data_IF_867411935828
#
_entry.id   IF_867411935828
#
_cell.length_a   1.000
_cell.length_b   1.000
_cell.length_c   1.000
_cell.angle_alpha   90.00
_cell.angle_beta   90.00
_cell.angle_gamma   90.00
#
_symmetry.space_group_name_H-M   'P 1'
#
loop_
_entity.id
_entity.type
_entity.pdbx_description
1 polymer ?
#
# COMPACT_ATOMS: atom_id res chain seq x y z
N UNK A 1 10.47 -7.17 -1.73
CA UNK A 1 9.12 -7.10 -1.40
C UNK A 1 8.74 -6.96 0.20
N UNK A 2 9.65 -7.92 1.16
CA UNK A 2 9.58 -7.73 3.01
C UNK A 2 9.43 -5.74 2.69
N UNK A 3 10.56 -5.45 2.31
CA UNK A 3 9.88 -3.53 2.44
C UNK A 3 9.16 -2.84 2.34
N UNK A 4 8.95 -3.04 1.43
CA UNK A 4 7.36 -2.65 0.77
C UNK A 4 6.52 -2.64 1.97
N UNK A 5 6.22 -4.02 1.70
CA UNK A 5 5.36 -4.16 3.43
C UNK A 5 5.03 -3.62 4.56
N UNK A 6 6.50 -3.92 5.12
CA UNK A 6 6.90 -3.30 6.48
C UNK A 6 6.66 -1.76 5.85
N UNK A 7 7.02 -0.94 5.64
CA UNK A 7 6.65 0.57 5.00
C UNK A 7 5.23 0.63 5.70
N UNK A 8 4.53 -0.19 4.75
CA UNK A 8 2.70 0.44 5.11
C UNK A 8 2.28 -0.38 6.60
N UNK A 9 2.78 -1.18 7.03
CA UNK A 9 2.73 -1.80 8.33
C UNK A 9 3.29 -1.31 9.47
N UNK A 10 4.09 -0.62 9.42
CA UNK A 10 4.83 0.36 10.38
C UNK A 10 3.94 1.23 11.02
N UNK A 11 3.29 1.72 9.70
CA UNK A 11 2.45 2.83 10.32
C UNK A 11 1.38 2.53 11.42
N UNK A 12 0.88 1.37 11.17
CA UNK A 12 -0.18 0.83 11.70
C UNK A 12 -0.03 0.08 13.29
N UNK A 13 1.11 0.24 13.75
CA UNK A 13 1.88 -0.56 14.78
C UNK A 13 1.42 -2.22 14.60
N UNK A 14 0.93 -2.96 13.92
CA UNK A 14 0.73 -4.62 13.51
C UNK A 14 1.87 -4.99 13.53
N UNK A 15 2.00 -6.33 14.23
CA UNK A 15 3.16 -7.10 14.19
C UNK A 15 2.56 -7.96 13.26
N UNK A 16 2.75 -7.88 12.08
CA UNK A 16 2.73 -8.94 10.96
C UNK A 16 4.02 -10.28 10.30
N UNK A 17 3.44 -11.18 10.16
CA UNK A 17 4.11 -12.02 9.26
C UNK A 17 3.94 -11.88 8.50
N UNK A 18 5.15 -12.27 7.06
CA UNK A 18 3.74 -12.81 6.06
C UNK A 18 3.36 -13.99 5.47
N UNK A 19 2.45 -14.53 5.57
CA UNK A 19 2.04 -15.62 4.92
C UNK A 19 2.83 -16.19 3.29
N UNK A 20 2.86 -17.22 3.06
CA UNK A 20 3.08 -17.65 1.69
C UNK A 20 2.12 -17.97 0.99
N UNK A 21 0.99 -18.09 1.31
CA UNK A 21 0.00 -18.01 0.59
C UNK A 21 -1.04 -16.95 0.57
N UNK A 22 -1.36 -16.47 -0.18
CA UNK A 22 -2.37 -15.60 -0.63
C UNK A 22 -3.60 -15.29 -0.11
N UNK A 23 -4.44 -16.15 0.35
CA UNK A 23 -5.47 -16.26 1.19
C UNK A 23 -5.18 -16.07 2.97
N UNK A 24 -3.99 -16.58 3.17
CA UNK A 24 -3.37 -16.14 5.02
C UNK A 24 -2.81 -14.89 5.11
N UNK A 25 -2.72 -14.17 3.63
CA UNK A 25 -2.30 -12.69 3.72
C UNK A 25 -3.60 -11.62 3.99
N UNK A 26 -5.01 -12.10 3.20
CA UNK A 26 -6.30 -11.70 3.18
C UNK A 26 -6.29 -11.61 4.74
N UNK A 27 -6.60 -13.56 5.17
CA UNK A 27 -7.09 -12.88 6.12
C UNK A 27 -6.62 -12.33 7.63
N UNK A 28 -5.49 -12.31 7.70
CA UNK A 28 -4.69 -11.11 8.14
C UNK A 28 -4.30 -9.73 8.23
N UNK A 29 -4.96 -9.53 7.01
CA UNK A 29 -5.39 -8.19 7.02
C UNK A 29 -6.25 -7.45 7.81
N UNK A 30 -7.73 -8.93 7.15
CA UNK A 30 -9.01 -8.53 7.03
C UNK A 30 -9.17 -7.85 9.23
N UNK A 31 -8.24 -8.74 10.16
CA UNK A 31 -7.92 -8.82 11.40
C UNK A 31 -7.44 -7.16 11.97
N UNK A 32 -7.01 -6.22 11.33
CA UNK A 32 -6.75 -5.24 11.62
C UNK A 32 -7.68 -4.52 12.38
N UNK A 33 -7.20 -3.58 13.64
CA UNK A 33 -8.18 -3.00 14.16
C UNK A 33 -8.35 -1.55 13.78
N UNK A 34 -7.83 -0.83 12.53
CA UNK A 34 -8.18 0.60 12.37
C UNK A 34 -9.44 0.60 11.88
N UNK A 35 -9.81 2.25 11.97
CA UNK A 35 -11.26 2.37 11.82
C UNK A 35 -11.12 3.61 10.53
N UNK A 36 -12.29 4.16 10.54
CA UNK A 36 -13.19 5.04 9.61
C UNK A 36 -11.58 5.05 8.24
N UNK A 37 -11.60 5.66 8.00
CA UNK A 37 -10.47 6.28 6.59
C UNK A 37 -9.51 5.22 6.61
N UNK A 38 -8.80 5.35 7.69
CA UNK A 38 -7.39 3.84 7.73
C UNK A 38 -7.79 2.75 7.32
N UNK A 39 -8.94 2.48 7.77
CA UNK A 39 -9.03 1.13 7.36
C UNK A 39 -9.56 0.99 5.76
N UNK A 40 -10.49 1.99 5.32
CA UNK A 40 -10.41 2.08 4.19
C UNK A 40 -9.08 1.81 3.38
N UNK A 41 -8.18 3.01 3.21
CA UNK A 41 -6.84 2.65 2.99
C UNK A 41 -5.79 1.25 2.98
N UNK A 42 -5.82 0.65 4.27
CA UNK A 42 -5.86 -0.71 4.95
C UNK A 42 -6.34 -1.57 3.67
N UNK A 43 -7.52 -1.25 3.34
CA UNK A 43 -7.68 -2.49 2.60
C UNK A 43 -7.57 -2.10 1.08
N UNK A 44 -6.61 -1.47 0.89
CA UNK A 44 -5.93 -1.20 -0.69
C UNK A 44 -5.05 -0.96 -0.94
N UNK A 45 -3.95 -1.25 0.28
CA UNK A 45 -2.53 -1.98 0.38
C UNK A 45 -2.38 -2.99 0.12
N UNK A 46 -2.82 -4.03 -0.21
CA UNK A 46 -2.22 -5.22 -0.85
C UNK A 46 -2.61 -5.67 -2.29
N UNK A 47 -3.94 -4.95 -2.73
CA UNK A 47 -3.80 -4.79 -4.30
C UNK A 47 -2.90 -3.72 -4.57
N UNK A 48 -2.51 -2.70 -3.86
CA UNK A 48 -1.39 -1.49 -4.82
C UNK A 48 0.09 -2.18 -4.69
N UNK A 49 0.48 -3.00 -3.36
CA UNK A 49 1.51 -3.70 -3.82
C UNK A 49 1.37 -5.21 -4.48
N UNK A 50 0.34 -5.77 -5.17
CA UNK A 50 0.52 -6.79 -5.82
C UNK A 50 0.27 -6.32 -7.40
N UNK A 51 -0.05 -5.05 -7.62
CA UNK A 51 -0.61 -4.49 -8.64
C UNK A 51 1.17 -4.07 -9.37
N UNK A 52 1.77 -3.49 -8.82
CA UNK A 52 3.04 -2.97 -8.79
C UNK A 52 4.36 -4.18 -8.80
N UNK A 53 4.42 -4.94 -7.70
CA UNK A 53 4.80 -6.03 -8.25
C UNK A 53 4.87 -7.13 -9.66
N UNK A 54 3.40 -7.25 -10.04
CA UNK A 54 2.65 -7.33 -11.46
C UNK A 54 4.01 -6.60 -12.94
N UNK A 55 3.41 -4.63 -12.10
CA UNK A 55 4.24 -4.12 -12.77
C UNK A 55 5.43 -4.40 -12.76
N UNK A 56 6.17 -4.15 -12.06
CA UNK A 56 7.94 -4.27 -11.97
C UNK A 56 8.49 -5.47 -12.58
N UNK A 57 7.81 -6.99 -12.85
CA UNK A 57 7.85 -7.98 -13.30
C UNK A 57 7.96 -7.63 -14.79
N UNK A 58 6.90 -7.26 -15.37
CA UNK A 58 6.92 -7.01 -16.70
C UNK A 58 8.11 -6.15 -16.77
N UNK A 59 8.49 -4.55 -15.85
CA UNK A 59 9.67 -4.32 -16.42
C UNK A 59 10.70 -4.58 -16.15
N UNK A 60 10.79 -5.33 -15.48
CA UNK A 60 11.64 -6.07 -15.54
C UNK A 60 12.77 -7.08 -16.89
N UNK A 61 11.37 -7.47 -16.88
CA UNK A 61 11.29 -8.97 -18.05
C UNK A 61 11.58 -8.27 -19.44
N UNK A 62 10.71 -7.09 -19.59
CA UNK A 62 10.79 -6.11 -20.93
C UNK A 62 11.69 -5.17 -20.97
N UNK A 63 11.88 -4.29 -20.02
CA UNK A 63 12.77 -3.12 -19.66
C UNK A 63 13.89 -2.74 -19.12
N UNK A 64 14.61 -4.09 -18.68
CA UNK A 64 15.68 -4.23 -17.90
C UNK A 64 15.89 -3.41 -17.02
N UNK A 65 15.15 -2.74 -16.46
CA UNK A 65 14.62 -1.40 -15.35
C UNK A 65 15.01 -2.40 -14.18
N UNK A 66 15.92 -1.86 -13.17
CA UNK A 66 16.09 -1.92 -11.49
C UNK A 66 15.06 -0.99 -10.88
N UNK A 67 13.95 -1.71 -10.18
CA UNK A 67 12.86 -1.03 -9.48
C UNK A 67 13.61 -1.19 -7.60
N UNK A 68 13.73 -0.12 -7.39
CA UNK A 68 14.11 0.28 -5.63
C UNK A 68 12.42 -0.10 -4.94
N UNK A 69 12.79 -0.29 -3.50
CA UNK A 69 11.36 -0.22 -3.04
C UNK A 69 10.91 1.41 -2.29
N UNK A 70 12.10 2.18 -2.33
CA UNK A 70 11.46 3.78 -2.60
C UNK A 70 10.50 4.32 -3.77
N UNK A 71 10.43 3.62 -4.66
CA UNK A 71 9.90 3.60 -6.06
C UNK A 71 8.67 2.80 -6.03
N UNK A 72 8.53 1.65 -5.61
CA UNK A 72 7.34 0.85 -5.43
C UNK A 72 6.75 1.19 -4.36
N UNK A 73 6.79 2.02 -3.09
CA UNK A 73 6.27 2.68 -1.90
C UNK A 73 5.96 4.07 -2.89
N UNK A 74 6.26 5.02 -3.46
CA UNK A 74 5.72 5.76 -4.22
C UNK A 74 4.64 5.37 -5.11
N UNK A 75 5.00 4.55 -5.92
CA UNK A 75 3.89 4.06 -6.64
C UNK A 75 2.82 4.14 -6.45
N UNK A 76 2.73 2.72 -5.04
CA UNK A 76 1.96 2.44 -4.47
C UNK A 76 0.66 3.24 -3.75
N UNK A 77 1.63 4.44 -3.16
CA UNK A 77 0.78 5.51 -3.18
C UNK A 77 -0.10 6.29 -3.81
N UNK A 78 0.58 6.39 -5.12
CA UNK A 78 -0.21 6.70 -6.47
C UNK A 78 -1.46 6.26 -6.82
N UNK A 79 -1.06 4.86 -6.81
CA UNK A 79 -2.33 4.22 -7.48
C UNK A 79 -3.29 3.54 -6.28
N UNK A 80 -3.27 3.83 -4.91
CA UNK A 80 -3.97 3.92 -4.06
C UNK A 80 -4.45 5.00 -3.95
N UNK A 81 -4.21 6.27 -4.33
CA UNK A 81 -4.75 8.03 -4.96
C UNK A 81 -5.32 7.72 -5.92
N UNK A 82 -4.96 7.25 -7.04
CA UNK A 82 -5.83 7.16 -8.79
C UNK A 82 -6.90 6.10 -8.28
N UNK A 83 -7.12 5.34 -7.58
CA UNK A 83 -7.92 4.05 -7.60
C UNK A 83 -9.25 4.95 -6.92
N UNK A 84 -8.94 6.25 -5.66
CA UNK A 84 -9.88 6.31 -5.12
C UNK A 84 -9.96 7.85 -5.53
N UNK A 85 -9.74 8.51 -6.73
CA UNK A 85 -10.23 10.25 -7.26
C UNK A 85 -11.45 10.25 -7.35
N UNK A 86 -11.89 9.67 -7.61
CA UNK A 86 -13.70 9.81 -7.17
C UNK A 86 -14.56 9.32 -5.93
N UNK A 87 -13.49 8.47 -5.07
CA UNK A 87 -14.05 8.01 -3.55
C UNK A 87 -13.71 9.15 -2.79
N UNK A 88 -13.70 8.89 -1.60
CA UNK A 88 -14.18 9.62 -0.53
C UNK A 88 -13.02 9.33 0.77
N UNK A 89 -11.95 7.86 0.51
CA UNK A 89 -11.04 7.95 1.72
C UNK A 89 -10.14 9.17 1.24
N UNK A 90 -9.53 9.38 -0.24
CA UNK A 90 -8.58 10.77 -0.04
C UNK A 90 -9.45 12.13 -0.13
N UNK A 91 -10.63 12.25 0.01
CA UNK A 91 -11.34 13.51 -0.31
C UNK A 91 -10.63 14.47 0.32
N UNK A 92 -10.10 15.76 0.05
CA UNK A 92 -10.01 16.81 0.65
C UNK A 92 -8.38 16.77 0.99
N UNK A 93 -7.79 15.74 0.04
CA UNK A 93 -6.60 15.53 0.02
C UNK A 93 -5.86 15.61 -1.23
N UNK A 94 -4.25 16.25 -1.63
CA UNK A 94 -3.50 16.25 -2.50
C UNK A 94 -3.02 15.22 -2.67
N UNK A 95 -1.97 14.69 -3.60
CA UNK A 95 -1.21 13.51 -3.45
C UNK A 95 0.06 14.09 -2.78
N UNK A 96 0.57 15.18 -2.65
CA UNK A 96 1.80 15.34 -2.00
C UNK A 96 1.33 15.43 -0.44
N UNK A 97 0.21 15.40 -0.31
CA UNK A 97 -0.29 14.87 1.53
C UNK A 97 0.04 13.32 1.81
N UNK A 98 -0.47 12.99 1.15
CA UNK A 98 -0.06 11.09 0.80
C UNK A 98 1.30 10.52 1.02
N UNK A 99 2.55 11.50 -0.26
CA UNK A 99 3.67 11.29 0.19
C UNK A 99 4.70 11.64 1.49
N UNK A 100 4.15 12.51 2.30
CA UNK A 100 4.74 13.13 3.31
C UNK A 100 3.91 12.87 4.31
N UNK A 101 3.17 13.08 4.26
CA UNK A 101 2.24 12.84 5.44
C UNK A 101 1.15 11.18 5.30
N UNK A 102 1.96 10.21 5.03
CA UNK A 102 1.49 9.42 5.13
C UNK A 102 0.96 8.63 6.54
N UNK A 103 1.78 8.42 7.38
CA UNK A 103 1.60 7.97 9.08
C UNK A 103 0.48 8.76 9.77
N UNK A 104 0.63 10.33 9.77
CA UNK A 104 -0.64 10.93 10.11
C UNK A 104 -1.94 10.27 9.29
N UNK A 105 -2.20 9.87 8.29
CA UNK A 105 -3.49 9.41 7.67
C UNK A 105 -3.88 8.16 8.28
N UNK A 106 -3.33 7.13 8.83
CA UNK A 106 -3.12 5.78 9.17
C UNK A 106 -3.74 6.14 10.94
N UNK A 107 -3.40 7.50 11.31
CA UNK A 107 -3.96 7.39 12.82
C UNK A 107 -5.22 7.44 13.37
N UNK A 108 -5.60 8.09 12.32
CA UNK A 108 -7.56 7.74 12.53
C UNK A 108 -8.65 6.35 13.02
#
# INVERSE_FOLDING_TARGET
MTAVWNYFIKATGMQWVQSNEIIGVIQSWEKCTLRRRAKMIWKLIPFAIWWLVWLGRNDCAFNSKVISSADLICKAKGFMFLWDLRGDIFNGYCFFDLLNGWEALMVG
#
